data_IF_779956015115
#
_entry.id   IF_779956015115
#
_cell.length_a   1.000
_cell.length_b   1.000
_cell.length_c   1.000
_cell.angle_alpha   90.00
_cell.angle_beta   90.00
_cell.angle_gamma   90.00
#
_symmetry.space_group_name_H-M   'P 1'
#
loop_
_entity.id
_entity.type
_entity.pdbx_description
1 polymer ?
#
# COMPACT_ATOMS: atom_id res chain seq x y z
N UNK A 1 -0.87 13.58 -1.99
CA UNK A 1 -0.56 13.96 -0.40
C UNK A 1 0.68 14.45 -0.83
N UNK A 2 1.13 15.73 0.34
CA UNK A 2 2.26 16.11 -0.24
C UNK A 2 3.27 16.56 0.94
N UNK A 3 2.32 16.37 2.76
CA UNK A 3 2.87 16.14 3.63
C UNK A 3 1.17 16.49 4.66
N UNK A 4 2.27 16.38 6.04
CA UNK A 4 1.51 16.06 7.36
C UNK A 4 1.20 14.53 6.97
N UNK A 5 0.52 13.88 8.28
CA UNK A 5 -0.28 12.87 8.98
C UNK A 5 -1.48 12.60 8.41
N UNK A 6 -1.71 11.37 7.76
CA UNK A 6 -2.80 11.22 7.58
C UNK A 6 -3.44 9.62 8.13
N UNK A 7 -3.90 9.13 8.65
CA UNK A 7 -4.50 7.91 9.31
C UNK A 7 -5.61 7.55 8.40
N UNK A 8 -5.98 6.45 7.88
CA UNK A 8 -7.31 5.87 6.87
C UNK A 8 -7.99 4.63 7.52
N UNK A 9 -8.64 4.65 8.28
CA UNK A 9 -9.36 3.43 8.76
C UNK A 9 -10.47 3.35 7.72
N UNK A 10 -10.56 2.17 6.60
CA UNK A 10 -11.44 1.65 5.39
C UNK A 10 -11.79 0.61 6.06
N UNK A 11 -13.43 0.34 5.54
CA UNK A 11 -13.95 -0.68 5.33
C UNK A 11 -13.80 -1.71 3.91
N UNK A 12 -13.47 -1.03 3.06
CA UNK A 12 -13.30 -1.11 1.60
C UNK A 12 -11.83 -0.55 1.25
N UNK A 13 -11.48 -0.38 0.04
CA UNK A 13 -10.19 0.65 -0.77
C UNK A 13 -9.99 2.14 0.86
N UNK A 14 -8.67 2.05 0.87
CA UNK A 14 -8.58 3.04 2.14
C UNK A 14 -8.14 4.14 1.05
N UNK A 15 -6.97 4.00 0.03
CA UNK A 15 -7.44 5.52 -1.10
C UNK A 15 -7.86 5.19 -2.10
N UNK A 16 -8.91 5.77 -3.01
CA UNK A 16 -8.82 5.22 -4.74
C UNK A 16 -8.75 6.59 -5.18
N UNK A 17 -7.94 6.50 -6.27
CA UNK A 17 -7.92 7.51 -7.57
C UNK A 17 -8.93 7.30 -8.51
N UNK A 18 -9.75 7.41 -9.26
CA UNK A 18 -10.20 7.10 -10.28
C UNK A 18 -10.53 8.18 -11.04
N UNK A 19 -10.98 8.57 -11.95
CA UNK A 19 -11.47 9.68 -13.17
C UNK A 19 -12.67 9.12 -13.97
N UNK A 20 -13.52 8.95 -12.62
CA UNK A 20 -15.15 7.95 -13.23
C UNK A 20 -15.47 8.47 -14.81
N UNK A 21 -15.55 9.38 -14.95
CA UNK A 21 -15.97 9.93 -16.78
C UNK A 21 -15.41 9.83 -17.20
N UNK A 22 -14.09 8.79 -17.10
CA UNK A 22 -13.19 9.30 -18.38
C UNK A 22 -13.71 7.79 -19.49
N UNK A 23 -13.51 8.15 -20.53
CA UNK A 23 -14.01 7.46 -21.88
C UNK A 23 -12.86 7.18 -22.28
N UNK A 24 -12.46 6.30 -22.87
CA UNK A 24 -11.38 5.72 -23.28
C UNK A 24 -11.51 5.40 -24.83
N UNK A 25 -11.31 6.18 -25.49
CA UNK A 25 -11.34 6.38 -27.43
C UNK A 25 -11.00 5.15 -28.06
N UNK A 26 -11.75 4.15 -28.29
CA UNK A 26 -11.46 2.77 -29.07
C UNK A 26 -11.51 1.45 -28.22
N UNK A 27 -11.67 1.46 -26.96
CA UNK A 27 -12.22 1.18 -25.90
C UNK A 27 -13.17 0.97 -25.63
N UNK A 28 -14.61 0.65 -26.22
CA UNK A 28 -15.89 1.12 -25.96
C UNK A 28 -16.20 -0.15 -24.59
N UNK A 29 -15.45 -1.03 -24.41
CA UNK A 29 -15.70 -2.10 -23.20
C UNK A 29 -14.20 -1.92 -22.40
N UNK A 30 -13.98 -0.83 -22.22
CA UNK A 30 -12.38 -1.04 -20.99
C UNK A 30 -13.50 -1.07 -19.58
N UNK A 31 -13.08 -1.92 -18.70
CA UNK A 31 -13.61 -2.38 -17.73
C UNK A 31 -12.62 -1.32 -16.37
N UNK A 32 -12.99 -1.69 -15.08
CA UNK A 32 -12.56 -1.17 -14.11
C UNK A 32 -10.83 -1.43 -14.15
N UNK A 33 -10.48 -2.69 -14.62
CA UNK A 33 -9.05 -2.84 -14.80
C UNK A 33 -7.90 -1.61 -15.73
N UNK A 34 -8.64 -0.94 -16.79
CA UNK A 34 -8.27 -0.44 -17.90
C UNK A 34 -7.44 1.44 -16.79
N UNK A 35 -6.05 1.47 -17.29
CA UNK A 35 -5.97 2.87 -17.07
C UNK A 35 -6.71 3.50 -17.42
N UNK A 36 -7.18 4.62 -16.85
CA UNK A 36 -8.18 5.76 -16.89
C UNK A 36 -7.39 7.15 -16.72
N UNK A 37 -6.10 6.91 -16.72
CA UNK A 37 -5.06 8.32 -16.47
C UNK A 37 -5.08 9.02 -15.20
N UNK A 38 -5.46 8.70 -14.41
CA UNK A 38 -5.46 9.27 -13.16
C UNK A 38 -4.26 8.80 -12.49
N UNK A 39 -3.61 9.67 -11.54
CA UNK A 39 -2.30 9.39 -10.88
C UNK A 39 -2.78 9.90 -9.31
N UNK A 40 -2.21 8.68 -8.84
CA UNK A 40 -1.91 8.96 -7.40
C UNK A 40 -0.41 9.37 -7.38
N UNK A 41 -0.45 10.16 -6.62
CA UNK A 41 1.23 10.63 -5.83
C UNK A 41 1.09 10.86 -4.59
N UNK A 42 1.92 10.32 -3.79
CA UNK A 42 2.40 10.66 -2.31
C UNK A 42 4.17 11.03 -2.76
N UNK A 43 4.08 12.44 -2.24
CA UNK A 43 5.76 13.09 -2.09
C UNK A 43 5.96 13.53 -0.46
N UNK A 44 5.00 13.13 0.76
CA UNK A 44 5.99 13.68 1.97
C UNK A 44 4.60 13.39 2.75
N UNK A 45 5.01 13.42 4.10
CA UNK A 45 4.23 13.31 4.98
C UNK A 45 4.69 11.78 5.87
N UNK A 46 3.78 11.05 6.54
CA UNK A 46 3.50 10.05 6.94
C UNK A 46 1.81 9.61 6.72
N UNK A 47 1.72 8.55 6.23
CA UNK A 47 -0.02 7.92 5.44
C UNK A 47 0.20 6.75 6.05
N UNK A 48 -0.82 6.10 6.75
CA UNK A 48 -1.19 5.51 6.97
C UNK A 48 -2.67 4.58 6.46
N UNK A 49 -2.91 3.37 6.20
CA UNK A 49 -3.77 2.86 5.91
C UNK A 49 -4.05 1.54 6.48
N UNK A 50 -5.35 1.58 7.13
CA UNK A 50 -5.55 -0.23 7.47
C UNK A 50 -7.15 -0.07 6.81
N UNK A 51 -7.42 -1.32 6.26
CA UNK A 51 -8.16 -1.51 5.56
C UNK A 51 -8.75 -3.22 5.76
N UNK A 52 -9.94 -3.60 5.46
CA UNK A 52 -10.66 -4.51 6.02
C UNK A 52 -11.13 -5.51 4.90
N UNK A 53 -11.41 -5.12 3.59
CA UNK A 53 -11.36 -5.32 2.35
C UNK A 53 -10.74 -4.54 1.03
N UNK A 54 -11.06 -5.13 -0.09
CA UNK A 54 -10.48 -4.52 -1.39
C UNK A 54 -8.91 -4.34 -1.37
N UNK A 55 -8.28 -2.81 -1.71
CA UNK A 55 -7.26 -2.42 -2.11
C UNK A 55 -6.77 -1.69 -0.69
N UNK A 56 -5.61 -1.57 -0.64
CA UNK A 56 -5.38 -0.36 0.31
C UNK A 56 -5.04 1.12 -0.15
N UNK A 57 -4.23 0.77 -1.28
CA UNK A 57 -4.61 2.08 -2.33
C UNK A 57 -4.88 1.49 -3.31
N UNK A 58 -6.17 1.58 -4.41
CA UNK A 58 -6.35 1.82 -5.17
C UNK A 58 -5.89 2.49 -6.18
N UNK A 59 -5.50 2.74 -7.59
CA UNK A 59 -5.10 4.03 -8.76
C UNK A 59 -5.82 3.11 -9.63
N UNK A 60 -7.23 3.61 -10.35
CA UNK A 60 -7.29 3.37 -11.75
C UNK A 60 -6.95 4.01 -12.88
N UNK A 61 -5.17 4.52 -12.52
CA UNK A 61 -4.26 5.06 -13.46
C UNK A 61 -2.99 4.56 -12.93
N UNK A 62 -1.94 5.95 -12.70
CA UNK A 62 -0.46 5.29 -11.97
C UNK A 62 -0.57 5.71 -10.66
N UNK A 63 0.39 5.15 -10.13
CA UNK A 63 0.69 5.49 -8.65
C UNK A 63 2.13 5.37 -8.36
N UNK A 64 2.35 6.47 -7.61
CA UNK A 64 3.73 6.84 -6.90
C UNK A 64 4.08 7.23 -5.93
N UNK A 65 4.83 6.56 -4.96
CA UNK A 65 5.49 7.28 -3.81
C UNK A 65 6.93 7.89 -4.17
N UNK A 66 6.82 8.87 -4.29
CA UNK A 66 8.22 10.04 -4.09
C UNK A 66 8.76 10.36 -3.02
N UNK A 67 8.14 10.54 -1.91
CA UNK A 67 8.54 10.97 -0.45
C UNK A 67 7.61 10.53 1.03
N UNK A 68 7.97 11.07 1.77
CA UNK A 68 7.48 10.36 3.00
C UNK A 68 7.70 8.98 3.47
N UNK A 69 6.71 8.29 4.19
CA UNK A 69 6.68 6.92 4.57
C UNK A 69 4.87 6.43 4.33
N UNK A 70 4.77 5.40 4.02
CA UNK A 70 3.36 4.94 3.43
C UNK A 70 3.06 3.36 4.46
N UNK A 71 2.65 3.56 5.69
CA UNK A 71 2.30 1.96 6.03
C UNK A 71 1.03 1.64 5.69
N UNK A 72 0.61 0.12 4.72
CA UNK A 72 -0.25 -0.06 4.45
C UNK A 72 -0.44 -1.76 5.40
N UNK A 73 -1.92 -1.78 5.64
CA UNK A 73 -2.39 -2.90 6.75
C UNK A 73 -3.36 -3.32 5.92
N UNK A 74 -3.61 -5.01 5.80
CA UNK A 74 -4.82 -4.94 5.59
C UNK A 74 -5.05 -6.66 4.88
N UNK A 75 -5.72 -6.31 4.20
CA UNK A 75 -6.45 -8.31 3.56
C UNK A 75 -4.67 -8.67 2.58
N UNK A 76 -4.66 -9.59 2.33
CA UNK A 76 -4.26 -9.98 0.82
C UNK A 76 -4.91 -11.15 0.06
N UNK A 77 -5.26 -11.15 -1.03
CA UNK A 77 -6.09 -11.87 -1.68
C UNK A 77 -5.68 -11.70 -3.43
N UNK A 78 -6.40 -12.72 -4.31
CA UNK A 78 -6.09 -12.84 -5.43
C UNK A 78 -6.50 -11.56 -6.50
N UNK A 79 -7.67 -10.73 -5.65
CA UNK A 79 -7.90 -9.38 -6.44
C UNK A 79 -7.80 -8.35 -5.53
N UNK A 80 -7.48 -8.59 -4.24
CA UNK A 80 -7.04 -7.89 -2.97
C UNK A 80 -5.70 -7.31 -2.85
N UNK A 81 -5.33 -6.18 -2.53
CA UNK A 81 -3.92 -5.90 -2.23
C UNK A 81 -3.59 -4.88 -1.61
N UNK A 82 -2.18 -4.34 -1.27
CA UNK A 82 -1.59 -3.22 -0.22
C UNK A 82 -1.83 -2.07 -1.20
N UNK A 83 -1.22 -2.43 -2.63
CA UNK A 83 -1.72 -1.51 -3.74
C UNK A 83 -1.83 -1.79 -5.14
N UNK A 84 -3.18 -1.35 -5.77
CA UNK A 84 -3.06 -1.68 -6.93
C UNK A 84 -3.22 -0.65 -7.73
N UNK A 85 -2.79 -0.55 -9.13
CA UNK A 85 -2.05 0.35 -10.22
C UNK A 85 -2.52 -0.01 -11.41
N UNK A 86 -3.51 0.36 -12.41
CA UNK A 86 -3.74 0.41 -13.63
C UNK A 86 -2.82 0.49 -14.60
N UNK A 87 -2.16 1.53 -14.69
CA UNK A 87 -1.08 2.22 -15.26
C UNK A 87 0.50 2.29 -14.47
N UNK A 88 1.61 3.08 -14.57
CA UNK A 88 2.68 2.86 -14.34
C UNK A 88 2.76 3.11 -12.65
N UNK A 89 3.82 2.79 -12.11
CA UNK A 89 3.95 2.36 -10.74
C UNK A 89 5.54 2.90 -10.44
N UNK A 90 5.65 3.47 -9.28
CA UNK A 90 6.66 3.60 -8.46
C UNK A 90 6.71 3.62 -7.04
N UNK A 91 7.04 2.58 -6.36
CA UNK A 91 7.16 2.11 -5.33
C UNK A 91 8.26 1.37 -4.92
N UNK A 92 9.03 1.87 -3.87
CA UNK A 92 10.03 1.23 -2.92
C UNK A 92 9.87 0.82 -1.73
N UNK A 93 9.80 -0.43 -1.19
CA UNK A 93 9.53 -0.51 0.36
C UNK A 93 9.75 -2.22 0.41
N UNK A 94 9.19 -2.93 1.27
CA UNK A 94 8.64 -4.25 2.09
C UNK A 94 7.64 -4.61 2.51
N UNK A 95 7.72 -5.74 1.97
CA UNK A 95 5.97 -6.79 2.51
C UNK A 95 6.34 -7.84 3.33
N UNK A 96 5.10 -7.92 4.11
CA UNK A 96 5.59 -9.16 4.94
C UNK A 96 4.31 -9.66 5.74
N UNK A 97 4.18 -10.78 5.93
CA UNK A 97 2.59 -11.05 6.50
C UNK A 97 3.29 -11.75 7.85
N UNK A 98 3.61 -10.79 9.06
CA UNK A 98 3.74 -10.66 10.58
C UNK A 98 2.05 -11.19 11.08
N UNK A 99 1.82 -12.04 12.12
CA UNK A 99 0.49 -12.03 12.56
C UNK A 99 -0.01 -10.73 13.18
N UNK A 100 -1.36 -9.81 12.65
CA UNK A 100 -1.37 -8.74 13.28
C UNK A 100 -3.18 -8.69 13.35
N UNK A 101 -3.16 -7.90 14.80
CA UNK A 101 -4.87 -8.24 15.35
C UNK A 101 -5.12 -6.96 15.15
N UNK A 102 -6.48 -6.71 15.04
CA UNK A 102 -6.93 -5.53 15.50
C UNK A 102 -6.78 -5.12 17.03
N UNK A 103 -6.40 -3.88 16.59
CA UNK A 103 -6.04 -2.72 18.20
C UNK A 103 -4.38 -3.04 17.94
N UNK A 104 -3.49 -3.89 17.41
CA UNK A 104 -2.21 -3.73 17.74
C UNK A 104 -1.29 -2.50 17.15
N UNK A 105 0.17 -2.46 17.42
CA UNK A 105 0.68 -1.10 17.16
C UNK A 105 1.45 -1.95 16.62
N UNK A 106 1.48 -1.58 15.01
CA UNK A 106 2.89 -2.00 14.04
C UNK A 106 3.79 -0.67 14.51
N UNK A 107 5.26 -1.45 14.36
CA UNK A 107 6.46 -0.48 14.54
C UNK A 107 7.31 -0.90 13.56
N UNK A 108 7.82 -0.04 12.68
CA UNK A 108 8.72 -0.41 11.29
C UNK A 108 10.13 0.46 11.92
N UNK A 109 11.05 -0.38 11.95
CA UNK A 109 12.43 -0.13 12.33
C UNK A 109 13.45 -0.16 11.30
N UNK A 110 14.23 0.53 11.30
CA UNK A 110 15.35 0.46 10.63
C UNK A 110 16.50 -0.48 11.08
N UNK A 111 17.80 -1.07 9.92
CA UNK A 111 18.51 -2.21 10.66
C UNK A 111 19.57 -1.19 12.05
N UNK A 112 19.20 -0.31 12.35
CA UNK A 112 20.26 0.18 13.30
C UNK A 112 18.96 0.27 14.75
N UNK A 113 18.07 0.00 14.19
CA UNK A 113 16.89 -0.61 15.58
C UNK A 113 15.85 1.19 15.78
N UNK A 114 16.32 2.47 14.95
CA UNK A 114 15.62 3.24 14.77
C UNK A 114 14.32 3.24 14.61
N UNK A 115 13.23 3.54 14.95
CA UNK A 115 11.58 3.48 14.43
C UNK A 115 11.68 4.66 13.18
N UNK A 116 11.06 4.67 12.18
CA UNK A 116 10.45 5.03 10.91
C UNK A 116 9.25 5.47 10.66
N UNK A 117 8.69 4.64 11.20
CA UNK A 117 7.19 4.66 11.03
C UNK A 117 6.48 4.13 12.54
N UNK A 118 5.34 3.88 12.77
CA UNK A 118 4.08 3.59 13.56
C UNK A 118 2.32 3.67 13.10
N UNK A 119 1.44 2.01 13.32
CA UNK A 119 0.19 2.59 12.74
C UNK A 119 -0.02 1.82 13.64
N UNK A 120 -1.34 2.49 14.31
CA UNK A 120 -2.55 1.90 14.80
C UNK A 120 -3.68 1.13 14.35
N UNK A 121 -3.29 -0.47 14.47
CA UNK A 121 -3.80 -1.06 13.43
C UNK A 121 -5.71 -1.18 13.67
N UNK A 122 -6.66 -0.90 12.85
CA UNK A 122 -7.80 -0.72 13.13
C UNK A 122 -8.46 -2.23 12.41
N UNK A 123 -7.99 -3.23 11.80
CA UNK A 123 -8.44 -4.70 11.38
C UNK A 123 -7.52 -5.23 10.93
N UNK A 124 -7.90 -6.95 11.73
CA UNK A 124 -7.29 -8.27 11.77
C UNK A 124 -6.24 -7.80 10.08
N UNK A 125 -4.92 -8.01 9.92
CA UNK A 125 -4.40 -7.94 8.79
C UNK A 125 -3.62 -9.32 8.38
N UNK A 126 -3.58 -9.65 7.19
CA UNK A 126 -2.74 -10.84 6.61
C UNK A 126 -1.25 -10.59 5.80
N UNK A 127 -1.54 -8.60 5.36
CA UNK A 127 -0.32 -8.30 4.98
C UNK A 127 -0.59 -7.35 5.53
N UNK A 128 1.35 -6.61 5.40
CA UNK A 128 1.58 -5.54 5.70
C UNK A 128 2.67 -4.76 4.23
N UNK A 129 2.43 -3.71 4.12
CA UNK A 129 3.25 -2.93 2.89
C UNK A 129 4.00 -1.70 3.65
N UNK A 130 4.98 -1.14 3.50
CA UNK A 130 6.04 -0.50 3.89
C UNK A 130 6.63 0.79 2.60
N UNK A 131 5.90 1.59 2.17
CA UNK A 131 6.65 2.12 1.36
C UNK A 131 7.09 3.23 1.46
N UNK A 132 8.42 3.76 0.58
CA UNK A 132 8.82 5.25 0.70
C UNK A 132 10.70 4.92 1.71
N UNK A 133 10.49 3.81 1.66
CA UNK A 133 12.02 3.08 1.90
C UNK A 133 13.23 3.73 1.56
N UNK A 134 13.87 3.41 1.87
CA UNK A 134 15.65 3.35 1.03
C UNK A 134 15.50 1.96 0.40
N UNK A 135 15.93 2.14 -1.13
CA UNK A 135 16.21 0.70 -1.61
C UNK A 135 17.61 -0.03 -0.99
N UNK A 136 17.54 -1.33 -0.60
CA UNK A 136 18.87 -1.88 -0.12
C UNK A 136 18.82 -1.87 1.19
N UNK A 137 18.56 -1.02 2.36
CA UNK A 137 17.93 -1.33 3.18
C UNK A 137 17.42 -2.32 3.85
N UNK A 138 17.40 -2.54 4.92
CA UNK A 138 16.76 -3.63 5.99
C UNK A 138 15.80 -3.06 6.93
N UNK A 139 14.82 -3.45 6.98
CA UNK A 139 13.78 -2.73 7.83
C UNK A 139 12.82 -4.10 8.16
N UNK A 140 12.47 -3.49 9.69
CA UNK A 140 11.44 -5.11 10.22
C UNK A 140 10.36 -3.66 10.85
N UNK A 141 9.31 -5.03 10.75
CA UNK A 141 7.99 -4.55 11.08
C UNK A 141 7.26 -5.54 11.93
N UNK A 142 7.28 -5.23 13.02
CA UNK A 142 6.58 -5.56 14.10
C UNK A 142 5.33 -4.96 14.89
N UNK A 143 4.46 -6.09 14.91
CA UNK A 143 3.37 -5.86 15.72
C UNK A 143 3.02 -5.93 17.26
N UNK A 144 2.54 -5.42 18.22
CA UNK A 144 2.56 -5.50 19.38
C UNK A 144 2.17 -6.41 20.04
N UNK A 145 1.61 -7.44 19.63
CA UNK A 145 0.90 -8.89 19.77
C UNK A 145 1.98 -9.52 19.62
N UNK A 146 3.02 -9.46 19.10
CA UNK A 146 4.53 -10.48 18.61
C UNK A 146 5.01 -10.96 17.40
N UNK A 147 4.05 -10.54 16.41
CA UNK A 147 4.19 -11.02 15.37
C UNK A 147 5.06 -10.10 14.51
N UNK A 148 6.32 -10.44 13.82
CA UNK A 148 7.07 -9.34 13.09
C UNK A 148 7.96 -10.47 11.98
N UNK A 149 8.16 -9.24 11.09
CA UNK A 149 8.68 -9.93 9.49
C UNK A 149 10.15 -8.61 9.10
N UNK A 150 11.15 -9.22 9.13
CA UNK A 150 11.92 -8.68 8.20
C UNK A 150 12.35 -8.63 6.94
N UNK A 151 12.29 -7.72 6.20
CA UNK A 151 13.07 -7.51 5.04
C UNK A 151 13.57 -6.30 4.12
N UNK A 152 14.26 -6.27 3.33
CA UNK A 152 15.40 -5.45 2.40
C UNK A 152 14.19 -4.85 1.54
N UNK A 153 14.22 -3.53 1.52
CA UNK A 153 13.95 -2.29 0.87
C UNK A 153 14.23 -2.68 -1.01
N UNK A 154 12.86 -2.54 -1.88
CA UNK A 154 13.36 -3.18 -2.81
C UNK A 154 12.12 -2.68 -4.44
N UNK A 155 12.64 -2.16 -5.28
CA UNK A 155 11.29 -1.80 -6.43
C UNK A 155 10.27 -2.66 -6.18
N UNK A 156 9.23 -2.39 -5.88
CA UNK A 156 7.82 -3.23 -5.68
C UNK A 156 6.77 -3.54 -6.91
N UNK A 157 5.98 -4.11 -7.16
CA UNK A 157 4.92 -3.69 -8.60
C UNK A 157 3.82 -3.75 -7.47
N UNK A 158 2.95 -2.85 -8.20
CA UNK A 158 1.59 -2.81 -8.08
C UNK A 158 0.62 -4.23 -8.56
N UNK A 159 -0.26 -4.52 -7.87
CA UNK A 159 -1.04 -5.21 -8.20
C UNK A 159 -2.03 -4.45 -9.56
N UNK A 160 -1.98 -5.35 -10.60
CA UNK A 160 -2.84 -5.12 -12.03
C UNK A 160 -4.91 -5.75 -11.37
N UNK A 161 -5.29 -5.86 -10.22
CA UNK A 161 -6.45 -6.20 -10.18
C UNK A 161 -6.84 -7.44 -10.70
N UNK A 162 -5.79 -8.40 -11.31
CA UNK A 162 -6.47 -9.30 -11.96
C UNK A 162 -6.13 -10.77 -11.39
N UNK A 163 -6.61 -12.19 -11.57
CA UNK A 163 -6.26 -12.47 -10.75
C UNK A 163 -5.09 -13.61 -10.89
N UNK A 164 -4.43 -12.71 -11.53
CA UNK A 164 -2.62 -12.99 -11.71
C UNK A 164 -1.86 -11.68 -11.16
N UNK A 165 -2.07 -11.05 -10.47
CA UNK A 165 -1.71 -9.78 -10.04
C UNK A 165 -1.32 -9.95 -8.89
N UNK A 166 -1.02 -11.21 -7.81
CA UNK A 166 -0.54 -11.38 -6.82
C UNK A 166 1.01 -11.35 -7.16
N UNK A 167 1.38 -9.95 -7.37
CA UNK A 167 2.85 -9.89 -7.07
C UNK A 167 3.50 -10.21 -5.36
N UNK A 168 4.47 -11.36 -5.72
CA UNK A 168 5.70 -11.48 -4.60
C UNK A 168 5.94 -10.36 -4.51
#
# INVERSE_FOLDING_TARGET
>A
VAGGELSIAAGDDGINASNGDHVIEGHENADSESDDGSVLTISGGEVEVSYASSDGIDSNGSAYVKGGIVVVSGQAGAMDGSVDANGESQLVGVTGSPSVSAGDTLTVTDASGSQVASLKVDFTAEAITVLGLTEGQQYTVAASSGGSATGTASALSAGTGGPMGGGA
#
